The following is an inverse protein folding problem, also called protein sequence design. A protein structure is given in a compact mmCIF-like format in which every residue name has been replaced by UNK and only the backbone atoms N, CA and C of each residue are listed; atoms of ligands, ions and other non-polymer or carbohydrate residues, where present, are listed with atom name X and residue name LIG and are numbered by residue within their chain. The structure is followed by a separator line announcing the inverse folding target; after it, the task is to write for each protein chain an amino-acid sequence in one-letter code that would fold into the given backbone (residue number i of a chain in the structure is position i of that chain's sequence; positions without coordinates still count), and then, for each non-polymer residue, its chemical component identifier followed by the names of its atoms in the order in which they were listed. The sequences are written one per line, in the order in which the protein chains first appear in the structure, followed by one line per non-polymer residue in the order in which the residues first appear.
data_IF_596661456594
#
_entry.id   IF_596661456594
#
_cell.length_a   1.000
_cell.length_b   1.000
_cell.length_c   1.000
_cell.angle_alpha   90.00
_cell.angle_beta   90.00
_cell.angle_gamma   90.00
#
_symmetry.space_group_name_H-M   'P 1'
#
loop_
_entity.id
_entity.type
_entity.pdbx_description
1 polymer ?
#
# COMPACT_ATOMS: atom_id res chain seq x y z
N UNK A 1 -2.00 10.57 36.83
CA UNK A 1 -1.15 9.79 35.61
C UNK A 1 -2.19 8.56 35.22
N UNK A 2 -3.36 8.16 34.93
CA UNK A 2 -3.38 6.57 35.41
C UNK A 2 -2.54 5.91 34.85
N UNK A 3 -2.19 4.40 35.22
CA UNK A 3 -1.19 3.61 35.13
C UNK A 3 -1.95 2.43 34.32
N UNK A 4 -1.65 1.88 33.36
CA UNK A 4 -2.23 0.79 32.25
C UNK A 4 -2.15 -0.49 33.31
N UNK A 5 -2.82 -0.81 33.80
CA UNK A 5 -3.45 -2.23 34.84
C UNK A 5 -2.59 -3.39 33.73
N UNK A 6 -2.69 -4.48 34.08
CA UNK A 6 -1.88 -5.73 33.01
C UNK A 6 -3.24 -6.40 32.56
N UNK A 7 -4.32 -6.34 33.61
CA UNK A 7 -5.41 -6.76 32.70
C UNK A 7 -5.78 -5.93 31.42
N UNK A 8 -5.64 -4.47 31.21
CA UNK A 8 -5.69 -3.91 30.22
C UNK A 8 -5.25 -3.64 28.69
N UNK A 9 -3.80 -4.61 29.34
CA UNK A 9 -2.95 -5.07 27.90
C UNK A 9 -3.63 -6.32 27.09
N UNK A 10 -4.29 -6.90 27.52
CA UNK A 10 -4.55 -8.07 27.01
C UNK A 10 -6.33 -7.58 26.24
N UNK A 11 -6.70 -7.12 26.74
CA UNK A 11 -8.29 -6.77 26.09
C UNK A 11 -7.74 -5.69 24.70
N UNK A 12 -6.98 -4.48 25.13
CA UNK A 12 -6.02 -3.55 24.28
C UNK A 12 -5.85 -4.46 23.05
N UNK A 13 -5.29 -5.69 23.28
CA UNK A 13 -4.46 -6.36 22.07
C UNK A 13 -5.62 -7.42 21.33
N UNK A 14 -6.68 -7.76 21.91
CA UNK A 14 -8.02 -8.38 21.16
C UNK A 14 -8.62 -7.43 20.38
N UNK A 15 -8.63 -5.76 20.98
CA UNK A 15 -9.67 -5.17 19.80
C UNK A 15 -8.54 -4.62 18.64
N UNK A 16 -7.51 -4.46 18.92
CA UNK A 16 -6.25 -4.06 18.23
C UNK A 16 -6.73 -4.82 16.89
N UNK A 17 -6.35 -6.31 17.54
CA UNK A 17 -6.46 -7.42 16.18
C UNK A 17 -7.72 -7.42 15.48
N UNK A 18 -8.45 -7.21 15.82
CA UNK A 18 -10.10 -6.78 15.31
C UNK A 18 -9.92 -6.18 14.05
N UNK A 19 -9.74 -4.76 14.75
CA UNK A 19 -9.73 -3.62 13.81
C UNK A 19 -8.80 -3.65 12.39
N UNK A 20 -7.55 -4.26 12.73
CA UNK A 20 -6.50 -4.73 12.04
C UNK A 20 -7.11 -5.90 10.64
N UNK A 21 -7.74 -6.71 11.07
CA UNK A 21 -8.26 -7.85 10.42
C UNK A 21 -9.94 -6.98 9.52
N UNK A 22 -10.29 -5.56 10.21
CA UNK A 22 -11.28 -5.62 9.45
C UNK A 22 -11.33 -5.55 7.79
N UNK A 23 -12.26 -6.18 7.41
CA UNK A 23 -12.85 -6.20 5.78
C UNK A 23 -14.04 -6.25 5.99
N UNK A 24 -14.50 -5.06 4.53
CA UNK A 24 -15.81 -4.68 3.53
C UNK A 24 -15.59 -5.51 2.48
N UNK A 25 -16.44 -6.55 2.31
CA UNK A 25 -16.61 -7.41 1.18
C UNK A 25 -16.80 -6.34 -0.32
N UNK A 26 -17.76 -5.20 0.36
CA UNK A 26 -18.55 -4.23 -0.85
C UNK A 26 -17.30 -3.37 -1.54
N UNK A 27 -15.98 -3.51 -0.68
CA UNK A 27 -15.00 -2.04 -0.74
C UNK A 27 -13.83 -3.04 -1.51
N UNK A 28 -14.12 -2.45 -3.03
CA UNK A 28 -13.38 -2.59 -4.34
C UNK A 28 -11.57 -1.92 -3.80
N UNK A 29 -11.53 -1.05 -3.46
CA UNK A 29 -10.19 -0.64 -3.41
C UNK A 29 -8.94 -1.47 -3.38
N UNK A 30 -8.87 -2.57 -2.25
CA UNK A 30 -8.29 -3.03 -2.09
C UNK A 30 -7.98 -4.61 -3.05
N UNK A 31 -8.78 -4.21 -4.38
CA UNK A 31 -8.54 -5.06 -5.19
C UNK A 31 -7.79 -4.46 -6.54
N UNK A 32 -7.98 -3.14 -6.57
CA UNK A 32 -7.55 -2.35 -7.45
C UNK A 32 -6.13 -1.64 -7.51
N UNK A 33 -6.12 -1.61 -6.13
CA UNK A 33 -4.78 -1.48 -5.55
C UNK A 33 -4.54 -1.69 -4.40
N UNK A 34 -3.62 -2.60 -4.03
CA UNK A 34 -3.14 -3.47 -3.14
C UNK A 34 -2.40 -2.85 -2.01
N UNK A 35 -2.74 -2.84 -1.14
CA UNK A 35 -1.47 -2.12 0.34
C UNK A 35 -0.72 -2.36 0.31
N UNK A 36 0.07 -2.06 -0.12
CA UNK A 36 1.95 -1.80 -0.03
C UNK A 36 2.62 -1.08 1.47
N UNK A 37 3.36 -2.18 1.78
CA UNK A 37 3.86 -1.25 2.85
C UNK A 37 5.16 -0.57 2.80
N UNK A 38 5.30 0.94 2.92
CA UNK A 38 6.54 1.39 2.37
C UNK A 38 7.14 2.24 3.93
N UNK A 39 8.34 1.82 3.76
CA UNK A 39 9.31 2.70 5.11
C UNK A 39 9.16 4.03 5.34
N UNK A 40 8.92 4.81 4.28
CA UNK A 40 8.94 6.07 4.64
C UNK A 40 7.62 6.79 4.38
N UNK A 41 7.33 8.09 5.14
CA UNK A 41 6.29 8.61 4.87
C UNK A 41 5.86 9.34 3.65
N UNK A 42 7.23 9.53 3.24
CA UNK A 42 7.44 10.26 1.89
C UNK A 42 8.21 9.78 1.20
N UNK A 43 8.10 9.38 -0.09
CA UNK A 43 9.24 8.84 -1.39
C UNK A 43 8.54 9.62 -2.54
N UNK A 44 8.94 8.50 -4.02
CA UNK A 44 8.70 8.82 -4.97
C UNK A 44 8.28 7.45 -5.77
N UNK A 45 7.41 7.54 -6.30
CA UNK A 45 6.54 6.41 -7.34
C UNK A 45 6.98 6.29 -9.10
N UNK A 46 6.80 5.22 -9.40
CA UNK A 46 7.18 4.73 -10.17
C UNK A 46 6.03 4.75 -11.62
N UNK A 47 5.71 5.45 -12.17
CA UNK A 47 4.49 5.75 -12.79
C UNK A 47 4.74 4.86 -14.53
N UNK A 48 4.12 3.72 -14.50
CA UNK A 48 4.51 2.78 -16.02
C UNK A 48 3.66 3.63 -16.73
N UNK A 49 4.41 3.93 -17.78
CA UNK A 49 3.20 4.93 -18.82
C UNK A 49 3.21 3.57 -19.81
N UNK A 50 1.46 3.90 -20.43
CA UNK A 50 1.48 2.80 -21.84
C UNK A 50 2.43 2.78 -22.45
N UNK A 51 2.64 4.01 -23.13
CA UNK A 51 3.89 4.39 -24.00
C UNK A 51 5.21 3.43 -24.16
N UNK A 52 6.02 3.28 -22.52
CA UNK A 52 6.45 2.33 -22.07
C UNK A 52 6.28 0.67 -22.34
N UNK A 53 5.26 0.29 -22.03
CA UNK A 53 4.63 -1.42 -22.21
C UNK A 53 4.27 -1.37 -23.22
N UNK A 54 3.99 -0.77 -24.33
CA UNK A 54 3.30 -0.80 -25.55
C UNK A 54 4.53 -0.57 -26.90
N UNK A 55 5.35 -0.46 -26.52
CA UNK A 55 6.87 -0.31 -27.40
C UNK A 55 7.00 -1.51 -28.25
N UNK A 56 7.07 -1.51 -29.63
CA UNK A 56 7.05 -2.30 -30.39
C UNK A 56 8.26 -2.33 -31.03
N UNK A 57 9.46 -3.11 -29.87
CA UNK A 57 11.08 -2.80 -30.07
C UNK A 57 11.11 -4.24 -30.36
N UNK A 58 10.39 -4.88 -30.58
CA UNK A 58 10.56 -6.54 -31.59
C UNK A 58 11.70 -6.34 -32.55
N UNK A 59 12.62 -6.83 -32.22
CA UNK A 59 13.63 -6.92 -34.02
C UNK A 59 12.75 -8.19 -34.33
N UNK A 60 12.41 -8.28 -35.38
CA UNK A 60 12.16 -9.02 -36.44
C UNK A 60 13.00 -9.47 -37.27
N UNK A 61 14.01 -8.69 -37.70
CA UNK A 61 15.53 -9.15 -38.43
C UNK A 61 16.29 -9.96 -37.51
N UNK A 62 16.35 -10.66 -36.97
CA UNK A 62 17.35 -11.31 -35.78
C UNK A 62 18.18 -11.93 -36.12
N UNK A 63 19.35 -11.62 -36.97
CA UNK A 63 20.38 -12.75 -37.22
C UNK A 63 21.41 -13.48 -36.05
N UNK A 64 21.87 -14.64 -36.48
CA UNK A 64 22.10 -15.58 -35.17
C UNK A 64 23.45 -14.67 -34.35
N UNK A 65 23.35 -14.34 -33.32
CA UNK A 65 24.68 -13.64 -32.07
C UNK A 65 23.91 -13.01 -32.15
N UNK A 66 22.83 -11.67 -32.96
CA UNK A 66 22.59 -10.44 -32.46
C UNK A 66 22.02 -10.41 -30.51
N UNK A 67 22.38 -8.80 -30.03
CA UNK A 67 21.49 -8.98 -28.58
C UNK A 67 20.84 -8.35 -28.83
N UNK A 68 19.29 -8.99 -28.54
CA UNK A 68 18.01 -8.63 -28.48
C UNK A 68 17.98 -7.30 -27.77
N UNK A 69 16.91 -6.37 -28.44
CA UNK A 69 16.53 -4.64 -27.80
C UNK A 69 16.06 -4.90 -26.56
N UNK A 70 16.28 -4.26 -25.27
CA UNK A 70 16.24 -3.64 -24.17
C UNK A 70 14.88 -2.40 -24.36
N UNK A 71 13.73 -3.27 -23.63
CA UNK A 71 13.42 -2.04 -23.07
C UNK A 71 13.27 -1.66 -21.99
N UNK A 72 12.99 -0.54 -21.32
CA UNK A 72 13.20 0.35 -20.22
C UNK A 72 12.31 0.80 -19.92
N UNK A 73 11.96 1.19 -18.51
CA UNK A 73 11.04 2.42 -18.31
C UNK A 73 11.63 3.78 -18.13
N UNK A 74 10.58 4.20 -18.50
CA UNK A 74 10.58 6.36 -18.15
C UNK A 74 10.81 6.42 -16.44
N UNK A 75 12.01 6.42 -16.21
CA UNK A 75 11.99 6.83 -14.34
C UNK A 75 10.79 8.41 -14.42
N UNK A 76 9.51 8.07 -13.78
CA UNK A 76 8.97 9.14 -13.45
C UNK A 76 9.84 9.76 -11.58
N UNK A 77 9.54 11.27 -11.27
CA UNK A 77 9.86 12.03 -10.05
C UNK A 77 8.56 12.14 -9.27
N UNK A 78 7.34 11.21 -9.26
CA UNK A 78 6.22 11.71 -8.87
C UNK A 78 5.86 11.27 -7.34
N UNK A 79 6.26 12.35 -6.45
CA UNK A 79 6.24 12.21 -5.17
C UNK A 79 4.52 11.68 -4.17
N UNK A 80 4.99 10.91 -3.13
CA UNK A 80 3.45 10.50 -2.34
C UNK A 80 3.63 11.26 -0.88
N UNK A 81 3.20 11.83 -0.25
CA UNK A 81 3.38 11.86 0.92
C UNK A 81 1.70 11.58 2.08
N UNK A 82 2.42 10.88 3.07
CA UNK A 82 1.06 9.95 3.98
C UNK A 82 0.43 11.22 5.36
N UNK A 83 -1.05 11.38 5.03
CA UNK A 83 -1.00 12.24 5.96
C UNK A 83 -1.70 11.17 7.02
N UNK A 84 -1.45 11.75 8.50
CA UNK A 84 -1.86 11.11 9.90
C UNK A 84 -3.23 11.63 10.08
N UNK A 85 -3.94 10.12 9.94
CA UNK A 85 -5.69 10.69 10.58
C UNK A 85 -5.54 9.71 12.18
N UNK A 86 -6.15 10.26 13.44
CA UNK A 86 -6.81 9.71 14.23
C UNK A 86 -8.44 9.70 14.37
N UNK A 87 -8.73 8.83 15.03
CA UNK A 87 -10.01 8.77 15.74
C UNK A 87 -10.65 8.07 16.60
N UNK A 88 -11.08 8.75 17.37
CA UNK A 88 -11.60 8.36 19.17
C UNK A 88 -12.90 7.99 19.10
N UNK A 89 -13.52 7.48 19.62
CA UNK A 89 -14.95 6.59 20.25
C UNK A 89 -15.12 6.26 21.62
N UNK A 90 -14.98 7.31 22.14
CA UNK A 90 -15.99 7.33 23.78
C UNK A 90 -17.31 6.03 23.67
N UNK A 91 -17.06 4.92 24.87
CA UNK A 91 -18.10 3.86 25.15
C UNK A 91 -18.96 4.53 26.63
N UNK A 92 -19.97 4.88 26.66
CA UNK A 92 -20.89 5.49 27.45
C UNK A 92 -21.06 4.32 28.71
N UNK A 93 -21.18 4.12 30.19
CA UNK A 93 -21.08 3.34 31.24
C UNK A 93 -22.45 2.80 31.31
N UNK A 94 -23.78 3.22 30.39
CA UNK A 94 -24.93 2.42 30.68
C UNK A 94 -24.85 1.19 29.39
N UNK A 95 -24.20 0.76 28.54
CA UNK A 95 -24.00 -0.46 28.05
C UNK A 95 -22.89 -1.60 28.62
N UNK A 96 -23.47 -2.11 29.84
CA UNK A 96 -22.48 -3.32 30.18
C UNK A 96 -23.28 -4.67 29.93
#
# INVERSE_FOLDING_TARGET
MPQPMVSDVHIDRAIKNVALRYSNANFIAPQVAPVVTVPNESDKYFIFTKGDWFRDEADDDRRPGSRAPRGGFTLSNATFSLKEAAHATPIPDRIR
#
